data_IF_045155970122
#
_entry.id   IF_045155970122
#
_cell.length_a   1.000
_cell.length_b   1.000
_cell.length_c   1.000
_cell.angle_alpha   90.00
_cell.angle_beta   90.00
_cell.angle_gamma   90.00
#
_symmetry.space_group_name_H-M   'P 1'
#
loop_
_entity.id
_entity.type
_entity.pdbx_description
1 polymer ?
#
# COMPACT_ATOMS: atom_id res chain seq x y z
N UNK A 1 20.94 -47.65 -2.75
CA UNK A 1 19.81 -48.10 -3.84
C UNK A 1 19.13 -46.68 -4.00
N UNK A 2 19.60 -45.23 -4.07
CA UNK A 2 18.37 -44.18 -3.95
C UNK A 2 19.27 -43.15 -5.13
N UNK A 3 20.61 -43.10 -4.93
CA UNK A 3 21.42 -42.16 -5.93
C UNK A 3 20.58 -42.20 -7.74
N UNK A 4 20.49 -43.26 -8.15
CA UNK A 4 20.25 -43.56 -9.85
C UNK A 4 18.81 -43.34 -9.95
N UNK A 5 17.98 -43.35 -9.29
CA UNK A 5 16.22 -42.39 -9.25
C UNK A 5 16.95 -41.47 -9.78
N UNK A 6 17.44 -40.24 -8.58
CA UNK A 6 17.64 -38.91 -8.63
C UNK A 6 18.19 -38.42 -9.79
N UNK A 7 19.46 -38.88 -9.92
CA UNK A 7 20.05 -38.84 -11.23
C UNK A 7 18.96 -38.93 -12.65
N UNK A 8 18.16 -40.14 -12.57
CA UNK A 8 17.64 -39.83 -13.48
C UNK A 8 15.64 -38.90 -14.03
N UNK A 9 15.81 -38.74 -12.59
CA UNK A 9 14.99 -37.92 -12.56
C UNK A 9 15.36 -36.20 -12.84
N UNK A 10 16.42 -35.94 -12.45
CA UNK A 10 17.50 -34.32 -13.22
C UNK A 10 17.33 -34.47 -14.15
N UNK A 11 17.90 -35.56 -15.12
CA UNK A 11 17.81 -35.67 -16.39
C UNK A 11 16.66 -35.45 -17.42
N UNK A 12 15.47 -36.10 -16.64
CA UNK A 12 14.02 -35.92 -17.03
C UNK A 12 13.80 -35.01 -16.56
N UNK A 13 14.01 -33.52 -15.89
CA UNK A 13 14.04 -32.27 -15.74
C UNK A 13 14.15 -31.68 -17.11
N UNK A 14 15.51 -31.74 -17.19
CA UNK A 14 16.73 -31.03 -17.86
C UNK A 14 15.42 -31.26 -19.09
N UNK A 15 15.32 -32.16 -19.76
CA UNK A 15 14.37 -32.17 -20.47
C UNK A 15 13.36 -31.73 -21.21
N UNK A 16 12.49 -31.71 -19.84
CA UNK A 16 11.68 -30.73 -19.91
C UNK A 16 11.76 -29.31 -20.00
N UNK A 17 12.67 -28.78 -19.42
CA UNK A 17 12.92 -27.48 -19.21
C UNK A 17 13.56 -27.51 -20.83
N UNK A 18 14.34 -27.99 -21.57
CA UNK A 18 15.15 -27.72 -22.86
C UNK A 18 14.11 -27.57 -23.90
N UNK A 19 12.46 -28.43 -23.90
CA UNK A 19 11.67 -28.31 -24.57
C UNK A 19 10.82 -27.49 -23.85
N UNK A 20 10.73 -26.91 -22.93
CA UNK A 20 9.75 -25.98 -22.86
C UNK A 20 10.58 -24.42 -22.98
N UNK A 21 12.42 -24.56 -22.89
CA UNK A 21 12.65 -22.86 -23.01
C UNK A 21 12.93 -23.11 -24.67
N UNK A 22 12.78 -23.95 -25.84
CA UNK A 22 13.09 -23.60 -27.15
C UNK A 22 11.56 -23.29 -27.29
N UNK A 23 10.42 -24.05 -26.73
CA UNK A 23 9.14 -23.59 -27.18
C UNK A 23 8.42 -21.74 -26.81
N UNK A 24 9.18 -21.82 -25.27
CA UNK A 24 8.39 -20.26 -25.17
C UNK A 24 9.51 -19.16 -25.00
N UNK A 25 10.49 -19.31 -25.04
CA UNK A 25 11.25 -18.48 -25.41
C UNK A 25 11.92 -18.06 -26.41
N UNK A 26 11.92 -18.46 -27.71
CA UNK A 26 12.56 -17.99 -28.55
C UNK A 26 11.55 -17.68 -29.56
N UNK A 27 10.07 -16.99 -28.82
CA UNK A 27 9.15 -16.50 -29.65
C UNK A 27 9.23 -14.90 -29.24
N UNK A 28 9.19 -14.69 -30.38
CA UNK A 28 9.15 -12.92 -29.76
C UNK A 28 8.05 -12.07 -29.22
N UNK A 29 6.83 -13.14 -29.34
CA UNK A 29 5.74 -13.05 -28.66
C UNK A 29 6.05 -12.79 -27.05
N UNK A 30 6.95 -13.72 -26.52
CA UNK A 30 7.12 -14.23 -25.32
C UNK A 30 7.80 -13.01 -24.58
N UNK A 31 8.59 -12.54 -25.07
CA UNK A 31 9.49 -11.28 -24.92
C UNK A 31 8.57 -9.94 -25.29
N UNK A 32 7.88 -9.54 -25.79
CA UNK A 32 7.07 -8.70 -25.99
C UNK A 32 5.96 -8.85 -24.51
N UNK A 33 5.55 -9.64 -24.38
CA UNK A 33 4.65 -10.41 -23.05
C UNK A 33 5.26 -10.33 -21.48
N UNK A 34 6.78 -10.44 -21.98
CA UNK A 34 7.41 -10.03 -20.85
C UNK A 34 8.24 -9.02 -20.08
N UNK A 35 8.12 -7.89 -21.71
CA UNK A 35 8.58 -6.51 -21.40
C UNK A 35 7.44 -5.95 -21.14
N UNK A 36 5.85 -6.19 -21.50
CA UNK A 36 4.74 -5.75 -21.23
C UNK A 36 4.33 -5.58 -19.32
N UNK A 37 4.71 -7.07 -18.97
CA UNK A 37 4.79 -7.29 -17.52
C UNK A 37 6.01 -6.46 -16.83
N UNK A 38 7.30 -6.15 -17.45
CA UNK A 38 8.09 -5.19 -16.41
C UNK A 38 7.90 -3.83 -16.63
N UNK A 39 6.96 -3.40 -17.56
CA UNK A 39 6.31 -2.25 -17.95
C UNK A 39 5.32 -2.10 -17.11
N UNK A 40 4.49 -3.17 -16.68
CA UNK A 40 3.22 -3.14 -15.70
C UNK A 40 3.95 -3.05 -14.57
N UNK A 41 4.89 -3.74 -14.03
CA UNK A 41 5.21 -3.61 -13.04
C UNK A 41 6.50 -2.38 -11.87
N UNK A 42 7.24 -1.51 -13.41
CA UNK A 42 7.62 -0.32 -12.92
C UNK A 42 6.53 0.39 -12.22
N UNK A 43 5.43 0.34 -13.43
CA UNK A 43 4.14 1.11 -12.98
C UNK A 43 3.48 1.28 -12.10
N UNK A 44 3.23 0.04 -11.68
CA UNK A 44 2.51 -0.56 -10.38
C UNK A 44 3.77 -0.03 -9.02
N UNK A 45 4.79 -0.19 -9.60
CA UNK A 45 5.88 0.55 -8.08
C UNK A 45 5.41 1.86 -7.96
N UNK A 46 5.44 2.56 -9.26
CA UNK A 46 4.97 3.85 -9.45
C UNK A 46 3.31 4.45 -8.59
N UNK A 47 2.54 3.37 -9.25
CA UNK A 47 1.13 3.82 -8.42
C UNK A 47 1.04 3.38 -6.88
N UNK A 48 1.69 2.44 -5.98
CA UNK A 48 1.94 2.39 -5.00
C UNK A 48 3.29 3.41 -4.49
N UNK A 49 3.66 4.18 -5.13
CA UNK A 49 4.53 5.26 -5.05
C UNK A 49 3.77 6.05 -3.34
N UNK A 50 4.51 5.99 -2.44
CA UNK A 50 4.48 6.99 -1.31
C UNK A 50 3.75 8.32 -1.08
N UNK A 51 2.39 8.07 -0.94
CA UNK A 51 1.35 9.27 -0.75
C UNK A 51 1.81 10.16 0.19
N UNK A 52 2.62 11.60 -0.09
CA UNK A 52 2.79 12.67 0.77
C UNK A 52 1.27 12.95 1.75
N UNK A 53 1.93 12.74 2.94
CA UNK A 53 0.57 13.20 3.72
C UNK A 53 0.45 14.51 3.77
N UNK A 54 -0.36 14.69 3.11
CA UNK A 54 -1.20 16.23 2.81
C UNK A 54 -2.66 15.87 3.40
N UNK A 55 -2.59 17.19 4.27
CA UNK A 55 -4.01 17.53 4.38
C UNK A 55 -4.73 18.63 4.07
N UNK A 56 -6.05 18.60 3.74
CA UNK A 56 -6.36 20.20 3.02
C UNK A 56 -7.87 19.87 3.72
N UNK A 57 -8.17 20.51 4.42
CA UNK A 57 -9.29 20.78 5.46
C UNK A 57 -10.00 22.78 4.89
N UNK A 58 -11.45 22.74 4.26
CA UNK A 58 -12.05 24.01 4.01
C UNK A 58 -12.81 24.48 5.47
N UNK A 59 -13.22 25.70 6.29
CA UNK A 59 -14.04 26.05 6.97
C UNK A 59 -15.06 25.93 6.27
N UNK A 60 -15.91 25.23 7.40
CA UNK A 60 -17.75 25.21 7.14
C UNK A 60 -18.42 23.93 6.25
N UNK A 61 -17.37 23.15 5.36
CA UNK A 61 -17.41 21.60 4.45
C UNK A 61 -16.84 20.62 5.87
N UNK A 62 -18.16 19.86 5.24
CA UNK A 62 -17.86 18.42 6.31
C UNK A 62 -16.79 17.67 5.78
N UNK A 63 -16.16 18.07 4.73
CA UNK A 63 -15.45 16.95 4.23
C UNK A 63 -13.98 17.57 3.83
N UNK A 64 -12.89 16.66 4.35
CA UNK A 64 -11.48 16.78 3.99
C UNK A 64 -10.36 15.88 3.33
N UNK A 65 -9.54 16.54 2.93
CA UNK A 65 -8.51 15.29 2.00
C UNK A 65 -7.82 15.02 2.76
N UNK A 66 -7.65 14.23 3.05
CA UNK A 66 -6.36 13.12 4.05
C UNK A 66 -5.45 11.99 3.03
N UNK A 67 -3.78 12.31 2.71
CA UNK A 67 -3.47 11.32 1.77
C UNK A 67 -3.85 11.23 0.56
N UNK A 68 -4.54 12.09 -0.32
CA UNK A 68 -5.18 12.60 -1.15
C UNK A 68 -6.47 11.66 -1.29
N UNK A 69 -7.50 11.69 -0.06
CA UNK A 69 -8.55 10.51 -0.14
C UNK A 69 -9.42 11.69 0.62
N UNK A 70 -10.59 11.49 0.27
CA UNK A 70 -11.62 12.57 0.94
C UNK A 70 -12.47 11.67 1.89
N UNK A 71 -12.70 12.47 2.82
CA UNK A 71 -12.89 11.91 4.22
C UNK A 71 -14.21 12.64 4.73
N UNK A 72 -15.06 12.23 5.25
CA UNK A 72 -16.32 12.81 5.95
C UNK A 72 -15.85 13.11 7.57
N UNK A 73 -16.17 14.47 7.65
CA UNK A 73 -15.79 14.71 9.22
C UNK A 73 -16.89 14.93 9.95
N UNK A 74 -16.88 14.44 11.16
CA UNK A 74 -17.77 13.82 12.25
C UNK A 74 -18.37 15.43 12.82
N UNK A 75 -18.02 16.89 12.23
CA UNK A 75 -18.09 18.68 12.87
C UNK A 75 -17.74 19.14 12.16
N UNK A 76 -18.38 19.95 11.70
CA UNK A 76 -18.21 21.28 10.82
C UNK A 76 -16.59 22.02 11.72
N UNK A 77 -15.67 22.18 10.97
CA UNK A 77 -13.99 22.63 11.06
C UNK A 77 -14.96 24.11 11.18
N UNK A 78 -14.27 24.97 12.35
CA UNK A 78 -14.55 26.32 12.91
C UNK A 78 -13.77 27.28 12.67
N UNK A 79 -13.42 28.06 12.29
CA UNK A 79 -12.68 29.49 12.48
C UNK A 79 -12.80 30.62 14.07
N UNK A 80 -11.72 30.32 15.51
CA UNK A 80 -12.34 30.76 16.27
C UNK A 80 -11.17 31.35 16.59
N UNK A 81 -11.08 32.83 16.73
CA UNK A 81 -9.62 33.62 16.96
C UNK A 81 -8.71 32.94 16.18
N UNK A 82 -8.95 33.32 14.86
CA UNK A 82 -7.85 33.24 13.90
C UNK A 82 -7.26 31.68 13.83
N UNK A 83 -7.88 31.09 14.74
CA UNK A 83 -7.57 29.28 14.33
C UNK A 83 -8.60 28.58 14.35
N UNK A 84 -8.31 27.66 13.59
CA UNK A 84 -9.09 26.80 13.20
C UNK A 84 -9.44 25.17 13.96
N UNK A 85 -10.52 24.99 14.17
CA UNK A 85 -11.06 23.83 15.44
C UNK A 85 -11.03 23.16 14.38
N UNK A 86 -10.89 21.33 14.25
CA UNK A 86 -10.99 20.32 13.44
C UNK A 86 -11.50 18.62 14.15
N UNK A 87 -12.46 18.23 13.93
CA UNK A 87 -12.61 17.11 14.81
C UNK A 87 -11.62 16.55 14.57
N UNK A 88 -10.47 16.12 15.77
CA UNK A 88 -8.92 15.67 15.85
C UNK A 88 -9.49 13.91 15.79
N UNK A 89 -10.70 13.37 16.13
CA UNK A 89 -10.91 11.79 15.94
C UNK A 89 -10.77 11.60 14.24
N UNK A 90 -11.73 12.53 14.00
CA UNK A 90 -11.95 11.88 12.36
C UNK A 90 -10.71 12.14 11.15
N UNK A 91 -9.69 13.20 11.87
CA UNK A 91 -8.37 13.15 11.20
C UNK A 91 -7.32 12.30 11.29
N UNK A 92 -7.51 11.97 12.78
CA UNK A 92 -6.43 10.93 13.80
C UNK A 92 -6.78 9.23 12.91
N UNK A 93 -8.01 9.23 13.30
CA UNK A 93 -8.56 7.94 12.30
C UNK A 93 -7.69 7.48 10.53
N UNK A 94 -8.14 8.93 10.35
CA UNK A 94 -7.86 9.09 8.36
C UNK A 94 -6.06 9.20 7.99
N UNK A 95 -5.47 9.30 9.29
CA UNK A 95 -3.84 8.91 9.81
C UNK A 95 -3.77 8.03 9.98
N UNK A 96 -4.39 6.64 10.20
CA UNK A 96 -4.24 5.04 10.56
C UNK A 96 -4.25 5.40 12.45
N UNK A 97 -4.53 6.38 12.83
CA UNK A 97 -4.12 6.05 14.45
C UNK A 97 -5.74 5.21 15.06
N UNK A 98 -5.20 4.66 16.01
CA UNK A 98 -6.23 4.16 16.82
C UNK A 98 -6.67 4.91 18.18
N UNK A 99 -8.08 5.64 18.43
CA UNK A 99 -8.23 5.96 19.44
C UNK A 99 -9.06 5.16 20.38
N UNK A 100 -8.84 5.36 21.64
CA UNK A 100 -9.48 4.64 22.98
C UNK A 100 -9.44 5.58 23.87
N UNK A 101 -11.15 5.61 24.32
CA UNK A 101 -11.37 6.73 25.09
C UNK A 101 -11.91 5.80 26.51
N UNK A 102 -11.12 5.88 28.03
CA UNK A 102 -11.25 5.84 28.75
C UNK A 102 -12.23 6.55 29.83
N UNK A 103 -13.44 5.75 29.71
CA UNK A 103 -14.60 6.77 30.53
C UNK A 103 -14.23 7.12 32.15
N UNK A 104 -13.42 5.95 32.62
CA UNK A 104 -13.16 6.18 34.16
C UNK A 104 -12.25 7.26 34.70
N UNK A 105 -11.41 7.19 34.08
CA UNK A 105 -10.39 8.13 33.92
C UNK A 105 -10.28 9.54 33.33
N UNK A 106 -11.41 9.23 32.44
CA UNK A 106 -11.62 10.62 31.64
C UNK A 106 -10.29 10.91 30.34
N UNK A 107 -9.70 9.90 29.93
CA UNK A 107 -9.02 9.92 29.19
C UNK A 107 -9.04 9.24 27.73
N UNK A 108 -8.08 10.10 26.98
CA UNK A 108 -8.38 9.76 25.52
C UNK A 108 -6.72 9.14 25.23
N UNK A 109 -6.74 7.93 24.74
CA UNK A 109 -5.20 7.52 24.35
C UNK A 109 -5.15 7.42 23.06
N UNK A 110 -3.98 7.85 22.26
CA UNK A 110 -4.28 7.75 20.87
C UNK A 110 -3.01 7.23 20.16
N UNK A 111 -3.15 6.26 19.88
CA UNK A 111 -1.77 5.15 19.03
C UNK A 111 -1.93 5.10 17.55
N UNK A 112 -0.90 5.73 17.30
CA UNK A 112 -0.70 5.75 16.08
C UNK A 112 1.11 4.64 15.92
N UNK A 113 0.48 4.08 14.30
CA UNK A 113 1.19 3.31 14.03
C UNK A 113 2.60 3.50 13.90
N UNK A 114 3.50 2.89 14.84
CA UNK A 114 4.87 3.08 14.16
C UNK A 114 5.59 3.14 13.05
N UNK A 115 5.30 3.83 12.20
CA UNK A 115 5.86 4.01 10.90
C UNK A 115 7.44 4.07 11.35
N UNK A 116 8.17 3.26 11.53
CA UNK A 116 9.51 3.39 11.26
C UNK A 116 10.22 3.22 10.03
N UNK A 117 10.42 4.25 9.17
CA UNK A 117 10.89 4.47 8.29
C UNK A 117 12.25 4.17 8.52
N UNK A 118 12.85 3.19 8.17
CA UNK A 118 14.34 2.79 8.10
C UNK A 118 14.87 3.19 6.39
N UNK A 119 16.01 4.85 7.05
CA UNK A 119 16.79 4.82 5.81
C UNK A 119 17.90 3.94 5.72
#
# INVERSE_FOLDING_TARGET
MKMGKLISYLKFISLIWDKFKEKIWNSASFWKLFVLLLILAIGFGWYLGTGELSLSIRVGDREAIVGGQIIQLTGTPTLIDNKLYVPARSIFEALGATIEYDQESQRAWIKIPKTVIKY
#
